data_IF_823743348822
#
_entry.id   IF_823743348822
#
_cell.length_a   1.000
_cell.length_b   1.000
_cell.length_c   1.000
_cell.angle_alpha   90.00
_cell.angle_beta   90.00
_cell.angle_gamma   90.00
#
_symmetry.space_group_name_H-M   'P 1'
#
loop_
_entity.id
_entity.type
_entity.pdbx_description
1 polymer ?
#
# COMPACT_ATOMS: atom_id res chain seq x y z
N UNK A 1 49.63 -1.53 19.38
CA UNK A 1 49.01 -1.62 18.11
C UNK A 1 47.37 -1.52 18.03
N UNK A 2 46.81 -1.81 19.54
CA UNK A 2 45.59 -1.90 19.86
C UNK A 2 44.64 -0.46 19.73
N UNK A 3 45.08 0.15 20.14
CA UNK A 3 44.66 1.81 20.25
C UNK A 3 44.14 2.05 18.54
N UNK A 4 44.57 1.74 17.59
CA UNK A 4 44.21 2.34 16.23
C UNK A 4 42.99 1.30 15.53
N UNK A 5 42.58 0.56 16.46
CA UNK A 5 41.49 -0.77 15.78
C UNK A 5 39.87 -0.11 16.44
N UNK A 6 40.28 0.66 17.69
CA UNK A 6 39.43 1.14 18.48
C UNK A 6 38.71 2.20 18.00
N UNK A 7 39.59 2.90 17.24
CA UNK A 7 39.00 4.55 16.00
C UNK A 7 38.50 3.97 15.09
N UNK A 8 38.37 2.55 14.17
CA UNK A 8 37.64 2.40 13.33
C UNK A 8 36.15 2.08 13.58
N UNK A 9 36.03 1.06 14.72
CA UNK A 9 34.28 0.66 14.97
C UNK A 9 33.48 2.15 14.53
N UNK A 10 33.75 3.38 15.34
CA UNK A 10 32.48 4.71 14.74
C UNK A 10 31.99 4.80 13.82
N UNK A 11 33.71 4.37 12.80
CA UNK A 11 33.41 5.21 11.48
C UNK A 11 33.09 3.94 10.65
N UNK A 12 32.33 2.80 11.07
CA UNK A 12 31.57 1.60 10.56
C UNK A 12 30.05 1.92 10.63
N UNK A 13 30.22 2.48 11.89
CA UNK A 13 28.72 2.80 12.19
C UNK A 13 27.91 4.45 11.34
N UNK A 14 28.73 5.18 10.89
CA UNK A 14 28.36 6.41 10.31
C UNK A 14 27.81 6.03 8.55
N UNK A 15 28.15 5.24 8.47
CA UNK A 15 28.37 4.68 6.86
C UNK A 15 27.08 3.47 6.95
N UNK A 16 26.57 2.75 8.32
CA UNK A 16 25.53 1.70 8.28
C UNK A 16 24.55 2.39 7.94
N UNK A 17 23.96 3.92 7.90
CA UNK A 17 22.38 4.49 8.17
C UNK A 17 21.71 3.78 6.60
N UNK A 18 21.22 3.10 6.64
CA UNK A 18 20.30 2.26 5.42
C UNK A 18 19.06 3.13 5.80
N UNK A 19 19.11 4.35 4.54
CA UNK A 19 17.72 4.96 4.32
C UNK A 19 17.04 4.50 4.27
N UNK A 20 16.28 4.07 5.64
CA UNK A 20 14.54 3.85 4.97
C UNK A 20 14.41 4.44 4.39
N UNK A 21 14.22 4.61 3.36
CA UNK A 21 12.92 5.54 2.50
C UNK A 21 11.78 5.55 2.79
N UNK A 22 11.19 5.62 3.53
CA UNK A 22 9.56 5.66 4.00
C UNK A 22 9.31 6.38 2.74
N UNK A 23 8.63 5.41 1.91
CA UNK A 23 7.21 5.56 1.04
C UNK A 23 6.40 5.61 1.37
N UNK A 24 6.05 7.31 2.14
CA UNK A 24 5.01 7.97 2.42
C UNK A 24 3.55 7.60 1.93
N UNK A 25 3.78 6.99 0.48
CA UNK A 25 2.41 6.72 -0.41
C UNK A 25 1.93 6.09 0.50
N UNK A 26 0.64 5.84 1.07
CA UNK A 26 -0.57 5.08 1.08
C UNK A 26 -0.96 4.35 0.20
N UNK A 27 -1.21 2.80 0.22
CA UNK A 27 -1.66 1.80 -0.95
C UNK A 27 -2.94 2.25 -1.19
N UNK A 28 -3.62 3.06 -0.67
CA UNK A 28 -4.94 3.89 -0.76
C UNK A 28 -4.78 5.11 -1.32
N UNK A 29 -3.66 5.65 -1.41
CA UNK A 29 -3.72 6.75 -2.05
C UNK A 29 -3.64 7.00 -3.37
N UNK A 30 -5.18 8.02 -3.74
CA UNK A 30 -5.91 8.07 -5.37
C UNK A 30 -7.25 6.92 -5.25
N UNK A 31 -7.17 6.29 -4.23
CA UNK A 31 -8.12 5.03 -4.45
C UNK A 31 -9.27 5.54 -3.51
N UNK A 32 -10.56 4.99 -4.05
CA UNK A 32 -12.13 5.31 -3.43
C UNK A 32 -12.66 4.26 -3.41
N UNK A 33 -13.46 3.95 -2.28
CA UNK A 33 -14.74 2.76 -2.23
C UNK A 33 -15.41 2.75 -3.09
N UNK A 34 -15.88 1.67 -4.18
CA UNK A 34 -16.76 1.92 -5.61
C UNK A 34 -17.84 1.72 -4.62
N UNK A 35 -18.98 2.48 -4.26
CA UNK A 35 -20.81 2.14 -4.57
C UNK A 35 -21.41 3.30 -5.25
N UNK A 36 -21.97 2.02 -6.26
CA UNK A 36 -22.97 2.44 -7.17
C UNK A 36 -24.05 2.49 -6.16
N UNK A 37 -25.01 3.02 -6.75
CA UNK A 37 -26.60 3.28 -6.25
C UNK A 37 -27.61 2.25 -6.22
N UNK A 38 -28.39 1.86 -6.00
CA UNK A 38 -28.84 0.14 -6.07
C UNK A 38 -29.73 0.04 -7.16
N UNK A 39 -29.76 0.85 -7.98
CA UNK A 39 -30.28 0.76 -9.40
C UNK A 39 -29.15 0.13 -10.50
N UNK A 40 -28.44 1.15 -10.00
CA UNK A 40 -26.78 0.63 -10.98
C UNK A 40 -26.33 -0.21 -10.42
N UNK A 41 -25.99 -0.41 -9.94
CA UNK A 41 -25.38 -1.65 -9.00
C UNK A 41 -26.53 -3.25 -9.54
N UNK A 42 -27.88 -3.25 -9.62
CA UNK A 42 -28.47 -4.26 -10.23
C UNK A 42 -28.08 -4.24 -11.92
N UNK A 43 -28.26 -3.02 -13.03
CA UNK A 43 -27.97 -3.07 -13.85
C UNK A 43 -26.63 -3.60 -14.19
N UNK A 44 -25.23 -2.92 -13.61
CA UNK A 44 -24.47 -3.78 -13.94
C UNK A 44 -23.99 -5.29 -13.31
N UNK A 45 -25.25 -5.83 -12.74
CA UNK A 45 -24.64 -7.21 -12.40
C UNK A 45 -25.83 -7.97 -13.47
N UNK A 46 -26.89 -7.60 -13.94
CA UNK A 46 -27.32 -7.89 -14.77
C UNK A 46 -26.34 -8.23 -16.54
N UNK A 47 -26.15 -6.65 -16.75
CA UNK A 47 -26.05 -6.50 -18.28
C UNK A 47 -24.36 -6.73 -17.99
N UNK A 48 -23.76 -6.88 -17.40
CA UNK A 48 -21.70 -6.59 -17.23
C UNK A 48 -21.41 -7.83 -15.89
N UNK A 49 -21.59 -8.64 -15.94
CA UNK A 49 -21.31 -9.68 -14.19
C UNK A 49 -19.47 -9.43 -14.37
N UNK A 50 -18.45 -9.19 -15.80
CA UNK A 50 -17.36 -9.29 -15.93
C UNK A 50 -16.53 -7.58 -14.86
N UNK A 51 -17.57 -6.79 -15.21
CA UNK A 51 -17.18 -5.69 -14.45
C UNK A 51 -17.70 -5.44 -12.87
N UNK A 52 -19.11 -6.08 -12.91
CA UNK A 52 -19.44 -6.46 -11.05
C UNK A 52 -18.15 -7.54 -10.62
N UNK A 53 -17.35 -8.06 -11.12
CA UNK A 53 -16.99 -8.85 -10.30
C UNK A 53 -15.56 -7.87 -10.14
N UNK A 54 -15.41 -7.12 -11.13
CA UNK A 54 -14.12 -6.35 -10.74
C UNK A 54 -14.41 -5.01 -10.02
N UNK A 55 -15.36 -4.56 -10.13
CA UNK A 55 -15.62 -3.58 -8.46
C UNK A 55 -15.56 -4.26 -6.96
N UNK A 56 -16.57 -5.87 -7.23
CA UNK A 56 -15.90 -6.61 -6.13
C UNK A 56 -14.61 -6.53 -5.52
N UNK A 57 -14.22 -6.78 -6.72
CA UNK A 57 -12.55 -7.15 -6.57
C UNK A 57 -11.71 -6.00 -5.92
N UNK A 58 -12.00 -5.14 -6.70
CA UNK A 58 -11.11 -3.80 -5.80
C UNK A 58 -11.88 -3.85 -4.48
N UNK A 59 -12.83 -3.52 -3.99
CA UNK A 59 -13.43 -3.29 -2.82
C UNK A 59 -12.91 -4.03 -1.88
N UNK A 60 -13.13 -5.08 -2.52
CA UNK A 60 -11.88 -6.04 -1.48
C UNK A 60 -10.41 -6.32 -0.94
N UNK A 61 -9.99 -5.73 -2.49
CA UNK A 61 -8.52 -5.39 -2.21
C UNK A 61 -8.23 -4.60 -1.42
N UNK A 62 -8.96 -3.26 -1.69
CA UNK A 62 -8.65 -2.18 -0.82
C UNK A 62 -8.70 -2.12 0.96
N UNK A 63 -9.93 -3.20 1.21
CA UNK A 63 -10.46 -3.26 2.32
C UNK A 63 -9.32 -4.14 3.15
N UNK A 64 -8.67 -5.25 2.17
CA UNK A 64 -6.98 -5.69 2.90
C UNK A 64 -6.21 -5.07 3.13
N UNK A 65 -5.76 -3.97 2.56
CA UNK A 65 -5.23 -2.88 2.78
C UNK A 65 -5.16 -1.97 3.55
N UNK A 66 -6.63 -1.85 4.61
CA UNK A 66 -7.38 -0.92 5.43
C UNK A 66 -7.41 0.13 4.52
N UNK A 67 -7.21 0.30 3.19
CA UNK A 67 -7.88 1.68 2.55
C UNK A 67 -9.34 2.13 3.11
N UNK A 68 -10.31 1.19 3.67
CA UNK A 68 -11.59 1.35 3.89
C UNK A 68 -11.84 0.68 5.52
N UNK A 69 -12.65 1.91 6.17
CA UNK A 69 -12.98 1.21 7.95
C UNK A 69 -14.96 1.13 7.66
#
# INVERSE_FOLDING_TARGET
MTRFLLLMLPLCALISSCQTVKNTASVCDGWQKLTPRPATAATIIQTDRPFANQIASHNRFGASQACWN
#
